data_IF_397564306909
#
_entry.id   IF_397564306909
#
_cell.length_a   1.000
_cell.length_b   1.000
_cell.length_c   1.000
_cell.angle_alpha   90.00
_cell.angle_beta   90.00
_cell.angle_gamma   90.00
#
_symmetry.space_group_name_H-M   'P 1'
#
loop_
_entity.id
_entity.type
_entity.pdbx_description
1 polymer ?
#
# COMPACT_ATOMS: atom_id res chain seq x y z
N UNK A 1 24.52 33.55 -65.03
CA UNK A 1 23.98 31.98 -64.89
C UNK A 1 24.11 32.01 -63.34
N UNK A 2 23.04 31.97 -63.04
CA UNK A 2 22.96 32.30 -61.47
C UNK A 2 21.67 31.12 -61.30
N UNK A 3 21.76 30.11 -60.08
CA UNK A 3 21.38 29.32 -60.03
C UNK A 3 20.59 29.30 -58.30
N UNK A 4 18.92 29.82 -57.79
CA UNK A 4 19.08 30.57 -56.80
C UNK A 4 18.46 29.18 -55.95
N UNK A 5 19.54 29.42 -54.50
CA UNK A 5 18.96 28.56 -53.40
C UNK A 5 17.58 28.24 -52.83
N UNK A 6 16.94 27.27 -53.08
CA UNK A 6 16.06 27.06 -52.28
C UNK A 6 15.73 26.70 -51.06
N UNK A 7 15.50 27.63 -49.71
CA UNK A 7 15.49 27.28 -48.90
C UNK A 7 14.33 26.35 -48.42
N UNK A 8 14.28 25.17 -48.09
CA UNK A 8 13.36 23.86 -47.64
C UNK A 8 12.39 24.67 -46.53
N UNK A 9 11.37 24.64 -46.63
CA UNK A 9 10.36 25.18 -45.37
C UNK A 9 10.88 24.77 -43.97
N UNK A 10 10.67 25.52 -43.16
CA UNK A 10 11.01 25.73 -41.69
C UNK A 10 9.84 24.30 -41.22
N UNK A 11 10.10 22.79 -40.87
CA UNK A 11 9.44 21.79 -40.68
C UNK A 11 9.58 22.23 -39.10
N UNK A 12 8.40 23.21 -38.37
CA UNK A 12 7.90 22.84 -37.19
C UNK A 12 7.60 21.92 -36.98
N UNK A 13 8.63 20.68 -36.35
CA UNK A 13 8.28 19.93 -35.97
C UNK A 13 7.36 19.84 -33.87
N UNK A 14 6.61 20.86 -34.35
CA UNK A 14 5.42 20.85 -33.51
C UNK A 14 4.48 20.17 -32.88
N UNK A 15 4.73 18.68 -32.34
CA UNK A 15 4.07 18.20 -32.12
C UNK A 15 4.42 16.77 -31.62
N UNK A 16 4.95 17.03 -30.08
CA UNK A 16 5.41 16.24 -29.27
C UNK A 16 4.11 15.85 -28.45
N UNK A 17 3.85 14.94 -29.11
CA UNK A 17 2.17 13.61 -28.03
C UNK A 17 2.63 13.45 -26.70
N UNK A 18 2.23 14.38 -26.20
CA UNK A 18 2.64 14.17 -24.41
C UNK A 18 1.96 12.28 -24.05
N UNK A 19 2.82 11.54 -24.63
CA UNK A 19 2.52 10.09 -23.81
C UNK A 19 2.23 9.94 -22.33
N UNK A 20 1.69 11.25 -21.51
CA UNK A 20 1.58 10.99 -20.11
C UNK A 20 0.04 10.38 -20.16
N UNK A 21 -1.00 9.31 -19.59
CA UNK A 21 -2.61 9.33 -19.34
C UNK A 21 -2.95 10.79 -19.28
N UNK A 22 -3.90 10.89 -19.95
CA UNK A 22 -5.12 11.59 -19.87
C UNK A 22 -5.84 11.60 -18.72
N UNK A 23 -5.97 12.75 -17.89
CA UNK A 23 -7.25 12.64 -16.88
C UNK A 23 -8.02 11.32 -17.01
N UNK A 24 -8.59 11.24 -17.51
CA UNK A 24 -9.69 10.35 -18.32
C UNK A 24 -9.18 8.75 -18.28
N UNK A 25 -8.18 8.71 -18.46
CA UNK A 25 -7.32 7.30 -18.37
C UNK A 25 -7.36 6.75 -16.44
N UNK A 26 -6.73 7.75 -15.64
CA UNK A 26 -7.26 7.44 -14.30
C UNK A 26 -8.46 7.03 -13.86
N UNK A 27 -9.22 7.96 -14.29
CA UNK A 27 -10.63 7.85 -13.65
C UNK A 27 -11.42 6.50 -14.54
N UNK A 28 -11.18 6.34 -15.86
CA UNK A 28 -11.21 4.63 -16.46
C UNK A 28 -11.24 3.75 -15.50
N UNK A 29 -10.02 3.70 -15.33
CA UNK A 29 -9.03 2.54 -14.64
C UNK A 29 -9.89 3.03 -13.19
N UNK A 30 -9.99 3.96 -12.37
CA UNK A 30 -10.11 3.91 -11.13
C UNK A 30 -11.47 2.81 -11.14
N UNK A 31 -12.58 3.57 -11.95
CA UNK A 31 -14.13 3.12 -12.02
C UNK A 31 -13.88 1.17 -12.37
N UNK A 32 -12.63 0.84 -12.99
CA UNK A 32 -12.84 -0.84 -13.22
C UNK A 32 -11.84 -1.11 -12.43
N UNK A 33 -11.02 -0.69 -11.60
CA UNK A 33 -10.50 -1.50 -10.11
C UNK A 33 -11.92 -1.36 -8.88
N UNK A 34 -12.78 -0.03 -8.74
CA UNK A 34 -14.07 -0.23 -7.86
C UNK A 34 -15.07 -1.02 -8.94
N UNK A 35 -15.37 -1.13 -9.56
CA UNK A 35 -15.98 -2.21 -10.16
C UNK A 35 -15.70 -3.65 -10.13
N UNK A 36 -14.30 -4.18 -10.66
CA UNK A 36 -13.81 -5.28 -10.49
C UNK A 36 -13.27 -5.95 -8.90
N UNK A 37 -13.12 -5.07 -7.70
CA UNK A 37 -12.31 -5.19 -7.22
C UNK A 37 -12.54 -6.63 -6.68
N UNK A 38 -14.03 -6.53 -5.80
CA UNK A 38 -14.44 -8.13 -5.60
C UNK A 38 -13.91 -9.32 -6.20
N UNK A 39 -13.66 -8.81 -7.54
CA UNK A 39 -13.62 -10.37 -8.05
C UNK A 39 -12.39 -10.58 -8.75
N UNK A 40 -11.09 -9.26 -8.57
CA UNK A 40 -9.76 -9.84 -8.54
C UNK A 40 -8.79 -10.45 -7.93
N UNK A 41 -8.20 -11.54 -8.44
CA UNK A 41 -7.44 -12.21 -7.74
C UNK A 41 -6.40 -11.17 -7.16
N UNK A 42 -5.69 -10.41 -7.91
CA UNK A 42 -4.55 -9.59 -7.38
C UNK A 42 -4.86 -8.28 -7.77
N UNK A 43 -4.40 -7.47 -5.88
CA UNK A 43 -5.46 -5.76 -6.14
C UNK A 43 -3.86 -5.42 -6.00
N UNK A 44 -3.50 -4.35 -6.93
CA UNK A 44 -2.21 -3.30 -6.26
C UNK A 44 -2.51 -2.31 -6.80
N UNK A 45 -2.31 -1.32 -4.99
CA UNK A 45 -2.83 0.09 -5.46
C UNK A 45 -1.73 0.95 -4.58
N UNK A 46 -1.69 1.96 -5.07
CA UNK A 46 -0.53 3.16 -3.88
C UNK A 46 -1.04 4.49 -4.17
N UNK A 47 -0.57 5.28 -3.66
CA UNK A 47 -1.59 6.56 -3.49
C UNK A 47 -2.97 6.98 -3.70
N UNK A 48 -3.51 5.43 -3.09
CA UNK A 48 -5.20 5.90 -2.36
C UNK A 48 -5.33 7.17 -2.45
N UNK A 49 -6.38 8.04 -2.03
CA UNK A 49 -6.82 9.04 -2.10
C UNK A 49 -7.76 7.94 -0.58
N UNK A 50 -8.47 9.05 0.18
CA UNK A 50 -9.56 8.45 1.23
C UNK A 50 -10.66 8.43 0.40
N UNK A 51 -11.36 8.60 -0.24
CA UNK A 51 -12.51 8.42 -1.31
C UNK A 51 -12.23 7.18 -2.20
N UNK A 52 -10.84 6.87 -2.87
CA UNK A 52 -10.63 5.44 -3.82
C UNK A 52 -10.62 4.31 -2.34
N UNK A 53 -9.92 4.69 -0.96
CA UNK A 53 -10.48 3.64 -0.25
C UNK A 53 -11.65 3.75 -0.14
N UNK A 54 -12.64 4.14 -0.15
CA UNK A 54 -13.94 3.62 0.47
C UNK A 54 -14.60 3.51 -0.72
N UNK A 55 -14.26 3.77 -1.59
CA UNK A 55 -15.20 3.31 -3.17
C UNK A 55 -14.80 1.80 -3.62
N UNK A 56 -13.39 1.62 -3.31
CA UNK A 56 -12.82 0.39 -3.86
C UNK A 56 -13.00 -0.70 -2.76
N UNK A 57 -12.89 -0.39 -1.57
CA UNK A 57 -13.28 -1.52 -0.44
C UNK A 57 -14.57 -1.25 0.20
N UNK A 58 -15.51 -0.99 -0.84
CA UNK A 58 -16.78 -0.74 -0.18
C UNK A 58 -17.63 -1.65 0.06
N UNK A 59 -17.36 -2.95 -0.55
CA UNK A 59 -18.00 -4.27 -0.21
C UNK A 59 -17.51 -4.97 0.75
N UNK A 60 -16.37 -4.55 1.55
CA UNK A 60 -15.92 -5.46 2.59
C UNK A 60 -15.04 -6.58 2.53
N UNK A 61 -15.77 -7.73 1.50
CA UNK A 61 -15.35 -9.12 1.34
C UNK A 61 -14.92 -9.55 -0.38
N UNK A 62 -14.07 -10.00 -0.19
CA UNK A 62 -13.00 -10.25 -1.08
C UNK A 62 -12.55 -11.81 -1.52
N UNK A 63 -13.70 -12.57 -1.70
CA UNK A 63 -13.54 -13.73 -1.83
C UNK A 63 -12.55 -14.35 -2.45
N UNK A 64 -12.13 -13.91 -4.02
CA UNK A 64 -11.00 -14.35 -4.98
C UNK A 64 -9.91 -13.82 -4.81
N UNK A 65 -9.75 -12.58 -3.93
CA UNK A 65 -8.57 -11.97 -3.81
C UNK A 65 -7.20 -12.94 -3.10
N UNK A 66 -6.00 -13.29 -3.77
CA UNK A 66 -5.08 -13.89 -3.43
C UNK A 66 -3.75 -13.00 -3.04
N UNK A 67 -3.43 -11.68 -3.94
CA UNK A 67 -2.72 -10.92 -3.38
C UNK A 67 -3.01 -9.70 -3.41
N UNK A 68 -2.62 -9.02 -1.85
CA UNK A 68 -2.85 -7.58 -1.66
C UNK A 68 -2.02 -7.08 -1.87
N UNK A 69 -1.28 -5.96 -2.49
CA UNK A 69 -0.16 -5.10 -2.46
C UNK A 69 -0.86 -3.00 -2.13
N UNK A 70 -0.92 -2.60 -1.26
CA UNK A 70 -0.77 -1.58 -0.92
C UNK A 70 0.03 -0.46 -0.74
N UNK A 71 0.60 0.29 -1.33
CA UNK A 71 1.90 1.17 -0.90
C UNK A 71 1.33 2.48 -0.73
N UNK A 72 2.53 3.13 -0.35
CA UNK A 72 2.35 4.90 0.15
C UNK A 72 3.24 5.96 -0.26
N UNK A 73 3.42 6.16 -1.16
CA UNK A 73 4.42 7.41 -2.09
C UNK A 73 3.89 8.28 -1.85
N UNK A 74 3.08 8.98 -0.79
CA UNK A 74 2.90 10.34 -1.18
C UNK A 74 3.99 10.82 -0.19
N UNK A 75 5.05 10.57 0.49
CA UNK A 75 6.31 10.90 0.69
C UNK A 75 7.40 11.81 -0.12
N UNK A 76 6.99 10.77 -1.30
CA UNK A 76 8.04 10.52 -2.40
C UNK A 76 8.10 11.65 -3.43
N UNK A 77 6.66 12.13 -3.25
CA UNK A 77 6.58 13.35 -4.02
C UNK A 77 6.90 14.88 -3.35
N UNK A 78 7.11 15.97 -3.95
CA UNK A 78 6.91 17.19 -3.08
C UNK A 78 5.74 17.79 -3.71
N UNK A 79 4.70 16.77 -3.96
CA UNK A 79 3.57 16.70 -4.26
C UNK A 79 2.72 17.76 -2.87
N UNK A 80 2.72 19.45 -2.80
CA UNK A 80 2.10 20.08 -1.71
C UNK A 80 0.38 19.84 -1.64
N UNK A 81 -0.29 19.06 -2.73
CA UNK A 81 -1.26 19.37 -3.14
C UNK A 81 -2.52 18.09 -2.61
N UNK A 82 -1.80 16.83 -2.20
CA UNK A 82 -2.63 15.70 -1.90
C UNK A 82 -2.32 15.34 -0.28
N UNK A 83 -2.40 15.44 0.83
CA UNK A 83 -2.41 14.63 1.54
C UNK A 83 -2.64 13.53 1.48
N UNK A 84 -1.61 12.05 2.20
CA UNK A 84 -1.65 10.87 2.70
C UNK A 84 -3.41 10.86 3.57
N UNK A 85 -4.22 9.87 3.16
CA UNK A 85 -4.84 9.87 4.17
C UNK A 85 -4.76 9.38 5.19
N UNK A 86 -5.86 10.13 6.53
CA UNK A 86 -5.70 9.31 7.31
C UNK A 86 -6.48 8.79 8.16
N UNK A 87 -6.39 7.78 8.97
CA UNK A 87 -7.40 6.76 9.94
C UNK A 87 -9.22 7.40 9.67
N UNK A 88 -9.13 8.74 10.23
CA UNK A 88 -10.38 9.37 10.33
C UNK A 88 -11.01 9.73 9.02
N UNK A 89 -10.13 10.20 7.78
CA UNK A 89 -10.21 10.34 6.79
C UNK A 89 -11.29 9.07 5.52
N UNK A 90 -10.45 7.94 6.21
CA UNK A 90 -11.30 6.81 5.74
C UNK A 90 -12.55 5.93 6.76
N UNK A 91 -12.13 6.61 8.04
CA UNK A 91 -13.76 5.92 8.65
C UNK A 91 -13.18 4.15 9.04
N UNK A 92 -14.20 3.57 9.44
CA UNK A 92 -13.97 2.20 9.67
C UNK A 92 -14.27 1.26 8.01
N UNK A 93 -13.41 1.07 7.27
CA UNK A 93 -13.31 0.20 6.36
C UNK A 93 -12.72 -1.11 6.22
N UNK A 94 -13.78 -2.19 6.12
CA UNK A 94 -13.47 -3.57 6.31
C UNK A 94 -12.94 -4.36 5.35
N UNK A 95 -11.24 -4.97 5.13
CA UNK A 95 -11.19 -5.62 3.83
C UNK A 95 -10.79 -6.90 4.62
N UNK A 96 -12.29 -7.84 3.91
CA UNK A 96 -12.04 -9.67 4.42
C UNK A 96 -11.66 -9.94 3.25
N UNK A 97 -10.75 -10.98 3.32
CA UNK A 97 -9.96 -11.88 1.82
C UNK A 97 -9.52 -12.68 2.56
N UNK A 98 -10.83 -14.15 2.55
CA UNK A 98 -10.15 -15.35 3.59
C UNK A 98 -8.90 -16.16 2.30
N UNK A 99 -9.22 -15.70 1.39
CA UNK A 99 -8.13 -16.51 0.24
C UNK A 99 -6.96 -15.70 -0.01
N UNK A 100 -6.55 -14.56 0.72
CA UNK A 100 -5.24 -13.93 0.56
C UNK A 100 -4.18 -14.35 0.86
N UNK A 101 -3.24 -14.83 0.46
CA UNK A 101 -1.89 -15.53 0.70
C UNK A 101 -1.12 -14.70 0.51
N UNK A 102 -0.83 -13.69 -0.03
CA UNK A 102 -0.06 -12.59 0.22
C UNK A 102 -0.29 -11.38 0.25
N UNK A 103 0.58 -10.60 1.13
CA UNK A 103 0.06 -9.43 1.07
C UNK A 103 1.31 -8.73 1.69
N UNK A 104 1.42 -7.17 0.65
CA UNK A 104 2.43 -6.61 0.92
C UNK A 104 2.09 -5.31 1.05
N UNK A 105 2.73 -4.17 2.44
CA UNK A 105 2.11 -3.54 3.22
C UNK A 105 2.45 -2.22 3.38
N UNK A 106 2.69 -1.02 2.88
CA UNK A 106 3.04 -0.30 3.58
C UNK A 106 3.32 0.16 5.16
N UNK A 107 4.40 0.42 6.14
CA UNK A 107 3.25 0.67 7.55
C UNK A 107 2.94 1.92 7.78
N UNK A 108 2.88 2.89 7.08
CA UNK A 108 2.30 4.08 7.44
C UNK A 108 1.02 4.27 6.29
N UNK A 109 0.11 3.11 6.13
CA UNK A 109 -0.88 2.81 5.66
C UNK A 109 -1.68 3.14 7.21
N UNK A 110 -3.21 3.80 6.94
CA UNK A 110 -4.35 4.13 7.61
C UNK A 110 -5.01 2.97 8.06
N UNK A 111 -4.16 1.56 8.81
CA UNK A 111 -4.42 0.68 9.19
C UNK A 111 -5.00 0.86 10.62
N UNK A 112 -6.50 0.66 10.71
CA UNK A 112 -6.99 0.57 12.51
C UNK A 112 -6.30 -0.72 13.12
N UNK A 113 -6.07 0.27 14.74
CA UNK A 113 -5.99 -0.39 15.59
C UNK A 113 -7.20 -0.54 16.54
N UNK A 114 -7.48 -2.02 17.52
CA UNK A 114 -8.53 -1.58 18.39
C UNK A 114 -9.89 -1.29 17.48
N UNK A 115 -10.70 -0.54 18.25
CA UNK A 115 -11.67 -0.39 18.02
C UNK A 115 -11.97 1.18 17.25
N UNK A 116 -11.01 1.53 16.44
CA UNK A 116 -10.60 2.58 16.19
C UNK A 116 -10.89 3.03 14.77
N UNK A 117 -11.40 3.84 14.03
CA UNK A 117 -11.45 4.16 12.60
C UNK A 117 -10.18 3.86 12.23
N UNK A 118 -10.35 3.34 10.88
CA UNK A 118 -8.90 2.96 9.62
C UNK A 118 -9.54 1.68 8.77
N UNK A 119 -8.56 0.98 7.94
CA UNK A 119 -8.50 0.06 7.69
C UNK A 119 -8.47 -0.85 8.50
N UNK A 120 -9.52 -1.88 8.73
CA UNK A 120 -9.60 -3.48 9.38
C UNK A 120 -9.11 -4.24 8.36
N UNK A 121 -8.01 -5.43 8.48
CA UNK A 121 -7.59 -6.40 7.74
C UNK A 121 -8.15 -7.70 8.15
N UNK A 122 -8.66 -8.50 7.79
CA UNK A 122 -9.18 -9.97 8.16
C UNK A 122 -8.45 -11.16 7.28
N UNK A 123 -7.96 -11.39 7.34
CA UNK A 123 -6.67 -12.33 6.69
C UNK A 123 -6.33 -13.51 7.03
N UNK A 124 -7.67 -14.46 7.18
CA UNK A 124 -6.90 -15.31 7.97
C UNK A 124 -6.47 -16.92 6.99
N UNK A 125 -6.52 -16.60 5.74
CA UNK A 125 -5.59 -17.24 4.83
C UNK A 125 -4.16 -16.92 4.40
N UNK A 126 -3.47 -15.76 5.18
CA UNK A 126 -2.36 -15.33 5.08
C UNK A 126 -1.18 -16.45 5.54
N UNK A 127 0.19 -16.54 4.13
CA UNK A 127 0.70 -17.10 4.07
C UNK A 127 1.90 -16.36 4.01
N UNK A 128 2.02 -15.05 3.52
CA UNK A 128 3.29 -14.32 3.51
C UNK A 128 2.77 -13.29 3.59
N UNK A 129 3.66 -12.69 4.97
CA UNK A 129 3.19 -10.79 5.23
C UNK A 129 4.51 -10.15 5.00
N UNK A 130 4.49 -9.61 3.81
CA UNK A 130 5.55 -7.97 3.59
C UNK A 130 5.17 -6.59 3.95
N UNK A 131 6.03 -6.39 5.18
CA UNK A 131 5.84 -5.03 5.64
C UNK A 131 6.76 -4.16 5.43
N UNK A 132 7.26 -3.34 4.50
CA UNK A 132 8.19 -2.47 3.51
C UNK A 132 7.34 -1.04 3.34
N UNK A 133 8.71 -0.14 3.48
CA UNK A 133 8.58 1.18 3.07
C UNK A 133 9.03 1.20 1.23
N UNK A 134 8.35 2.05 0.49
CA UNK A 134 8.74 1.71 -0.66
C UNK A 134 10.07 1.85 -1.20
N UNK A 135 10.65 3.08 -0.64
CA UNK A 135 11.97 3.35 -1.13
C UNK A 135 13.11 3.45 0.12
N UNK A 136 13.25 2.71 0.88
CA UNK A 136 13.89 2.13 2.66
C UNK A 136 14.17 3.73 2.37
N UNK A 137 13.29 4.95 2.70
CA UNK A 137 13.98 5.94 3.19
C UNK A 137 12.95 5.87 4.91
N UNK A 138 13.68 6.87 5.75
CA UNK A 138 13.30 6.74 7.08
C UNK A 138 12.18 7.00 7.52
N UNK A 139 11.51 6.76 8.32
CA UNK A 139 10.17 6.36 9.10
C UNK A 139 10.28 7.20 9.54
N UNK A 140 9.60 8.30 9.66
CA UNK A 140 8.83 9.25 10.79
C UNK A 140 7.69 8.83 10.95
N UNK A 141 7.94 8.05 11.94
CA UNK A 141 6.48 7.10 12.05
C UNK A 141 6.54 6.64 14.18
N UNK A 142 5.35 7.18 14.43
CA UNK A 142 5.43 7.25 15.57
C UNK A 142 5.15 5.58 16.12
N UNK A 143 5.91 5.02 17.27
CA UNK A 143 5.98 3.66 17.30
C UNK A 143 4.27 3.11 17.48
N UNK A 144 2.96 4.13 18.38
CA UNK A 144 1.60 3.95 18.39
C UNK A 144 1.37 3.48 16.57
N UNK A 145 1.50 3.94 15.58
CA UNK A 145 1.36 3.85 14.44
C UNK A 145 1.18 2.28 14.01
N UNK A 146 2.17 1.60 14.61
CA UNK A 146 2.79 0.08 14.17
C UNK A 146 1.93 -0.86 15.03
N UNK A 147 1.40 -0.69 15.90
CA UNK A 147 0.15 -1.22 17.03
C UNK A 147 -0.58 -2.18 15.99
N UNK A 148 -0.88 -2.21 14.83
CA UNK A 148 -1.91 -3.17 14.00
C UNK A 148 -1.18 -4.61 13.55
N UNK A 149 0.15 -4.36 13.57
CA UNK A 149 1.00 -5.20 13.16
C UNK A 149 0.79 -6.53 14.14
N UNK A 150 1.70 -6.52 14.84
CA UNK A 150 1.08 -7.83 15.74
C UNK A 150 -0.60 -8.28 15.69
N UNK A 151 -1.54 -7.55 16.14
CA UNK A 151 -3.42 -8.26 15.67
C UNK A 151 -3.13 -8.56 14.35
N UNK A 152 -2.38 -7.99 13.31
CA UNK A 152 -2.62 -9.34 11.75
C UNK A 152 -1.77 -10.46 11.66
N UNK A 153 -0.34 -10.16 12.34
CA UNK A 153 0.59 -11.33 12.74
C UNK A 153 -0.58 -12.78 13.00
N UNK A 154 -0.93 -12.22 14.55
CA UNK A 154 -2.25 -13.11 15.47
C UNK A 154 -3.04 -13.55 14.35
N UNK A 155 -4.02 -13.04 13.80
CA UNK A 155 -4.92 -12.80 12.64
C UNK A 155 -4.31 -14.19 11.37
N UNK A 156 -3.41 -14.49 11.33
CA UNK A 156 -2.53 -15.59 10.52
C UNK A 156 -1.97 -16.73 10.92
N UNK A 157 -2.58 -17.52 11.64
CA UNK A 157 -2.21 -18.81 12.00
C UNK A 157 -1.04 -19.63 10.91
N UNK A 158 -1.65 -19.19 9.65
CA UNK A 158 -0.86 -20.31 8.45
C UNK A 158 0.16 -19.60 7.96
N UNK A 159 0.92 -18.05 8.20
CA UNK A 159 1.62 -17.65 8.41
C UNK A 159 3.14 -18.19 8.17
N UNK A 160 3.21 -18.51 7.39
CA UNK A 160 4.80 -19.04 6.63
C UNK A 160 6.10 -18.49 6.31
N UNK A 161 6.07 -16.73 6.09
CA UNK A 161 6.83 -15.64 5.97
C UNK A 161 6.73 -14.49 6.40
N UNK A 162 7.62 -13.92 7.05
CA UNK A 162 6.94 -12.28 7.59
C UNK A 162 8.56 -12.22 7.15
N UNK A 163 8.66 -11.07 6.83
CA UNK A 163 9.76 -9.99 6.36
C UNK A 163 8.94 -8.53 6.59
N UNK A 164 10.03 -8.05 7.65
CA UNK A 164 9.58 -6.75 8.07
C UNK A 164 11.03 -5.90 8.44
N UNK A 165 10.78 -5.09 6.90
CA UNK A 165 11.88 -3.88 6.32
C UNK A 165 11.01 -2.55 7.08
N UNK A 166 11.56 -1.96 8.17
CA UNK A 166 11.41 -0.49 9.01
C UNK A 166 12.73 0.11 8.86
N UNK A 167 12.95 0.80 7.72
CA UNK A 167 14.13 1.72 7.72
C UNK A 167 13.89 2.76 9.13
N UNK A 168 14.65 2.83 10.31
CA UNK A 168 13.93 4.04 10.59
C UNK A 168 15.54 4.86 11.42
N UNK A 169 15.18 6.27 11.52
CA UNK A 169 16.56 6.96 11.29
C UNK A 169 16.69 7.33 12.85
N UNK A 170 16.24 7.56 13.81
CA UNK A 170 15.80 7.93 15.06
C UNK A 170 15.39 7.20 16.25
N UNK A 171 14.47 6.17 16.10
CA UNK A 171 13.92 5.00 16.98
C UNK A 171 14.01 4.04 16.22
N UNK A 172 14.25 3.30 17.79
CA UNK A 172 13.97 1.65 17.63
C UNK A 172 12.52 1.33 18.19
N UNK A 173 12.27 0.53 17.41
CA UNK A 173 10.63 -0.60 17.91
C UNK A 173 11.06 -1.18 18.77
N UNK A 174 10.85 -0.94 20.07
CA UNK A 174 10.17 -2.04 21.25
C UNK A 174 9.08 -2.63 20.51
N UNK A 175 9.80 -3.73 19.88
CA UNK A 175 8.63 -5.01 19.65
C UNK A 175 7.94 -5.41 20.97
N UNK A 176 8.97 -5.77 22.24
CA UNK A 176 8.01 -6.22 23.37
C UNK A 176 7.00 -5.42 23.84
N UNK A 177 7.10 -3.76 23.54
CA UNK A 177 5.97 -3.05 23.88
C UNK A 177 4.71 -2.98 22.81
N UNK A 178 5.19 -3.04 21.82
CA UNK A 178 3.80 -2.94 20.89
C UNK A 178 3.48 -4.62 21.13
N UNK A 179 3.74 -5.54 20.80
CA UNK A 179 3.30 -6.88 21.10
C UNK A 179 2.38 -7.47 22.47
N UNK A 180 3.39 -6.75 23.43
CA UNK A 180 2.45 -6.68 24.78
C UNK A 180 2.53 -8.15 25.54
N UNK A 181 1.44 -8.26 26.37
CA UNK A 181 2.13 -10.08 26.88
C UNK A 181 1.37 -10.92 26.19
N UNK A 182 0.87 -11.03 24.79
CA UNK A 182 0.13 -12.38 24.30
C UNK A 182 1.50 -12.59 23.09
N UNK A 183 1.49 -14.29 23.20
CA UNK A 183 2.38 -14.33 22.34
C UNK A 183 2.07 -14.69 20.94
N UNK A 184 3.00 -14.56 20.26
CA UNK A 184 2.49 -15.05 18.63
C UNK A 184 2.63 -16.76 18.93
N UNK A 185 1.57 -17.20 18.30
CA UNK A 185 0.98 -18.70 18.15
C UNK A 185 1.60 -19.19 16.53
N UNK A 186 2.67 -19.12 16.15
CA UNK A 186 2.73 -19.05 14.76
C UNK A 186 3.52 -20.67 14.18
N UNK A 187 2.81 -21.70 13.83
CA UNK A 187 3.28 -22.95 13.81
C UNK A 187 3.60 -23.39 12.59
N UNK A 188 3.22 -22.47 11.71
CA UNK A 188 3.08 -22.62 10.07
C UNK A 188 4.72 -21.73 9.66
N UNK A 189 5.36 -20.96 10.70
CA UNK A 189 6.27 -19.93 10.14
C UNK A 189 7.55 -20.63 9.65
N UNK A 190 8.53 -20.34 8.91
CA UNK A 190 9.39 -20.88 8.27
C UNK A 190 10.86 -20.03 7.93
N UNK A 191 10.18 -18.99 7.71
CA UNK A 191 11.01 -17.38 7.26
C UNK A 191 10.89 -16.48 8.00
N UNK A 192 11.79 -15.42 9.12
CA UNK A 192 11.41 -14.24 9.21
C UNK A 192 13.02 -13.38 8.37
N UNK A 193 12.49 -12.72 8.27
CA UNK A 193 13.56 -11.74 7.45
C UNK A 193 12.79 -10.26 8.40
N UNK A 194 14.19 -9.49 9.10
CA UNK A 194 13.86 -8.44 9.90
C UNK A 194 15.17 -7.60 9.55
N UNK A 195 14.78 -6.38 8.98
CA UNK A 195 16.19 -4.83 9.12
C UNK A 195 15.53 -3.97 9.25
N UNK A 196 16.61 -2.77 9.67
CA UNK A 196 15.83 -1.69 10.29
C UNK A 196 16.59 -1.96 12.43
N UNK A 197 16.69 -0.85 12.95
CA UNK A 197 17.61 -1.00 14.07
C UNK A 197 16.12 -1.50 15.61
N UNK A 198 16.50 -2.32 15.88
CA UNK A 198 16.02 -3.21 16.80
C UNK A 198 16.71 -3.56 18.31
N UNK A 199 15.51 -2.99 19.24
CA UNK A 199 16.16 -2.95 20.76
C UNK A 199 15.34 -4.41 21.22
#
# INVERSE_FOLDING_TARGET
>A
MFVPFIQPPDEEFSNSKSWGPSHTHRERLLKLAICQAPRMRTFQAADLTAQEYRDIFRSGTFDYLHVLILRNYYRDFNVEDIPAPTREDIGHLQISAPSAAMVDLDPTLPIAYEDRSGLSLHLPGLRRLSLNTADHRELTVIPRQLCWIPALIRGAPGLTHLVIYLPMSSTTIDWAQLCGEEPFRLPALRSVQQAGRVT
#
